data_IF_424331724403
#
_entry.id   IF_424331724403
#
_cell.length_a   1.000
_cell.length_b   1.000
_cell.length_c   1.000
_cell.angle_alpha   90.00
_cell.angle_beta   90.00
_cell.angle_gamma   90.00
#
_symmetry.space_group_name_H-M   'P 1'
#
loop_
_entity.id
_entity.type
_entity.pdbx_description
1 polymer ?
#
# COMPACT_ATOMS: atom_id res chain seq x y z
N UNK A 1 -36.72 -31.56 -7.58
CA UNK A 1 -35.55 -31.68 -7.15
C UNK A 1 -34.64 -30.16 -8.25
N UNK A 2 -34.73 -29.51 -7.84
CA UNK A 2 -33.96 -28.48 -8.44
C UNK A 2 -32.54 -28.34 -8.38
N UNK A 3 -31.59 -28.78 -9.39
CA UNK A 3 -30.64 -28.94 -9.75
C UNK A 3 -29.48 -27.32 -9.34
N UNK A 4 -29.78 -26.64 -8.45
CA UNK A 4 -28.93 -25.12 -8.33
C UNK A 4 -27.40 -25.51 -9.33
N UNK A 5 -27.38 -25.41 -10.70
CA UNK A 5 -26.24 -25.20 -11.32
C UNK A 5 -24.99 -24.08 -10.66
N UNK A 6 -24.04 -24.92 -9.93
CA UNK A 6 -23.08 -24.07 -9.07
C UNK A 6 -22.31 -23.50 -10.25
N UNK A 7 -22.47 -21.94 -10.44
CA UNK A 7 -22.06 -21.18 -11.63
C UNK A 7 -20.33 -21.59 -11.04
N UNK A 8 -19.65 -21.76 -11.54
CA UNK A 8 -17.81 -22.06 -11.72
C UNK A 8 -17.12 -21.03 -11.52
N UNK A 9 -17.57 -19.69 -10.76
CA UNK A 9 -16.76 -18.18 -11.35
C UNK A 9 -15.60 -19.02 -11.71
N UNK A 10 -15.50 -18.58 -12.94
CA UNK A 10 -13.82 -18.51 -13.26
C UNK A 10 -12.34 -18.58 -12.23
N UNK A 11 -11.36 -18.48 -11.55
CA UNK A 11 -10.43 -17.86 -11.09
C UNK A 11 -9.72 -16.67 -11.78
N UNK A 12 -10.09 -15.82 -11.15
CA UNK A 12 -8.78 -14.55 -11.94
C UNK A 12 -6.94 -14.49 -11.44
N UNK A 13 -6.59 -15.28 -12.29
CA UNK A 13 -5.17 -15.67 -11.63
C UNK A 13 -4.59 -13.89 -11.68
N UNK A 14 -4.96 -13.06 -13.02
CA UNK A 14 -4.52 -11.73 -11.93
C UNK A 14 -3.84 -10.85 -11.32
N UNK A 15 -4.77 -11.52 -10.31
CA UNK A 15 -5.13 -10.97 -9.01
C UNK A 15 -4.45 -11.51 -7.89
N UNK A 16 -3.80 -12.86 -7.68
CA UNK A 16 -3.05 -13.82 -7.16
C UNK A 16 -2.23 -13.56 -7.80
N UNK A 17 -1.57 -13.06 -8.65
CA UNK A 17 -0.39 -13.45 -9.26
C UNK A 17 0.72 -11.54 -8.83
N UNK A 18 -0.83 -10.67 -9.12
CA UNK A 18 -0.04 -9.08 -8.35
C UNK A 18 0.04 -9.00 -7.18
N UNK A 19 -0.52 -10.26 -5.97
CA UNK A 19 -0.69 -10.05 -4.96
C UNK A 19 1.25 -11.12 -4.42
N UNK A 20 1.17 -12.09 -5.39
CA UNK A 20 2.62 -12.59 -5.32
C UNK A 20 3.74 -11.32 -5.40
N UNK A 21 3.56 -10.91 -6.76
CA UNK A 21 4.82 -10.25 -7.23
C UNK A 21 4.63 -9.25 -5.85
N UNK A 22 3.51 -8.42 -5.17
CA UNK A 22 3.85 -7.17 -4.25
C UNK A 22 4.49 -7.43 -2.97
N UNK A 23 4.33 -9.15 -2.86
CA UNK A 23 4.85 -9.36 -1.64
C UNK A 23 6.43 -10.09 -1.55
N UNK A 24 6.49 -9.99 -3.13
CA UNK A 24 8.28 -9.94 -3.42
C UNK A 24 8.90 -8.73 -3.45
N UNK A 25 8.41 -7.80 -4.02
CA UNK A 25 8.85 -6.37 -4.42
C UNK A 25 8.59 -5.68 -2.53
N UNK A 26 7.94 -6.33 -1.58
CA UNK A 26 7.82 -5.85 -0.13
C UNK A 26 8.91 -6.48 0.55
N UNK A 27 9.86 -7.56 0.09
CA UNK A 27 11.01 -8.21 0.90
C UNK A 27 12.38 -7.88 0.00
N UNK A 28 12.22 -7.65 -1.48
CA UNK A 28 13.57 -7.05 -2.37
C UNK A 28 13.30 -5.19 -1.70
N UNK A 29 12.21 -4.61 -1.65
CA UNK A 29 12.12 -3.15 -1.15
C UNK A 29 12.93 -3.22 0.47
N UNK A 30 12.26 -3.69 1.37
CA UNK A 30 13.03 -3.92 2.67
C UNK A 30 14.71 -4.40 2.85
N UNK A 31 15.04 -5.18 1.95
CA UNK A 31 16.53 -5.30 1.47
C UNK A 31 17.33 -4.32 1.20
N UNK A 32 16.98 -3.85 -0.04
CA UNK A 32 17.23 -2.91 -1.27
C UNK A 32 17.56 -1.63 0.10
N UNK A 33 16.66 -1.34 0.66
CA UNK A 33 16.47 0.19 1.40
C UNK A 33 17.56 -0.07 2.68
N UNK A 34 17.82 -1.51 3.15
CA UNK A 34 18.81 -1.10 4.02
C UNK A 34 20.28 -1.40 3.59
N UNK A 35 20.48 -1.30 2.22
CA UNK A 35 21.79 -0.91 1.43
C UNK A 35 22.04 0.20 0.77
N UNK A 36 20.70 0.69 0.92
CA UNK A 36 20.69 2.17 0.40
C UNK A 36 21.77 3.34 0.04
N UNK A 37 22.23 3.45 1.44
CA UNK A 37 23.17 4.56 2.02
C UNK A 37 24.56 4.22 1.61
N UNK A 38 24.56 3.12 0.77
CA UNK A 38 26.07 2.20 0.21
C UNK A 38 26.10 2.49 -1.60
N UNK A 39 25.11 2.40 -1.84
CA UNK A 39 25.06 2.52 -3.68
C UNK A 39 23.97 3.83 -4.44
N UNK A 40 23.99 4.12 -5.28
CA UNK A 40 22.93 4.80 -5.73
C UNK A 40 21.97 4.05 -6.58
N UNK A 41 22.94 3.15 -6.96
CA UNK A 41 21.75 1.75 -7.64
C UNK A 41 20.24 1.51 -6.50
N UNK A 42 21.17 1.41 -5.40
CA UNK A 42 20.38 0.88 -4.26
C UNK A 42 19.32 1.94 -4.17
N UNK A 43 19.28 3.14 -3.50
CA UNK A 43 18.94 3.90 -3.68
C UNK A 43 17.42 4.28 -4.98
N UNK A 44 18.07 4.18 -6.03
CA UNK A 44 16.82 4.10 -7.01
C UNK A 44 15.98 2.76 -7.01
N UNK A 45 16.69 1.69 -7.17
CA UNK A 45 15.33 0.82 -6.60
C UNK A 45 14.60 0.94 -5.54
N UNK A 46 15.33 1.26 -4.14
CA UNK A 46 14.49 1.58 -3.45
C UNK A 46 13.55 2.79 -3.35
N UNK A 47 14.00 3.88 -3.58
CA UNK A 47 13.10 4.89 -4.37
C UNK A 47 11.61 4.46 -5.21
N UNK A 48 11.68 3.44 -6.30
CA UNK A 48 11.59 2.77 -7.58
C UNK A 48 10.29 1.72 -6.85
N UNK A 49 10.54 0.97 -5.81
CA UNK A 49 9.47 0.29 -5.02
C UNK A 49 9.14 0.94 -3.67
N UNK A 50 9.48 1.75 -3.03
CA UNK A 50 8.98 2.43 -2.19
C UNK A 50 7.45 3.34 -3.04
N UNK A 51 7.65 3.69 -4.09
CA UNK A 51 6.69 4.23 -5.16
C UNK A 51 5.32 3.98 -5.47
N UNK A 52 4.99 2.17 -5.28
CA UNK A 52 3.86 1.83 -5.45
C UNK A 52 3.92 0.51 -4.43
N UNK A 53 4.69 -0.22 -3.93
CA UNK A 53 4.43 -1.54 -3.31
C UNK A 53 3.62 -1.52 -2.17
N UNK A 54 3.18 -0.28 -1.15
CA UNK A 54 2.79 -0.41 -0.35
C UNK A 54 1.32 0.66 -0.77
N UNK A 55 1.11 1.70 -1.52
CA UNK A 55 -0.54 1.90 -2.01
C UNK A 55 -1.05 1.19 -2.55
N UNK A 56 -0.06 0.15 -3.47
CA UNK A 56 -0.55 -0.58 -4.14
C UNK A 56 -1.24 -2.25 -3.19
N UNK A 57 -0.08 -2.62 -2.39
CA UNK A 57 -0.72 -3.32 -1.68
C UNK A 57 -2.16 -3.22 -0.84
N UNK A 58 -1.71 -2.26 -0.18
CA UNK A 58 -3.61 -1.62 0.72
C UNK A 58 -4.46 -1.15 -0.36
N UNK A 59 -4.07 -0.81 -1.67
CA UNK A 59 -5.32 -1.20 -2.94
C UNK A 59 -5.56 -2.44 -3.08
N UNK A 60 -5.37 -3.64 -3.77
CA UNK A 60 -5.29 -4.77 -3.72
C UNK A 60 -5.99 -4.95 -2.52
N UNK A 61 -5.53 -5.12 -1.05
CA UNK A 61 -6.67 -5.17 -0.15
C UNK A 61 -7.88 -4.84 -0.13
N UNK A 62 -7.92 -3.52 0.16
CA UNK A 62 -9.50 -3.25 -0.14
C UNK A 62 -10.29 -3.92 -1.27
N UNK A 63 -10.02 -3.67 -2.59
CA UNK A 63 -10.51 -4.79 -3.65
C UNK A 63 -10.80 -5.85 -3.33
N UNK A 64 -9.83 -6.77 -2.45
CA UNK A 64 -10.40 -7.84 -2.34
C UNK A 64 -11.19 -8.14 -1.12
N UNK A 65 -11.45 -7.17 0.07
CA UNK A 65 -12.36 -6.97 0.89
C UNK A 65 -13.65 -6.63 0.27
N UNK A 66 -14.07 -6.43 -0.56
CA UNK A 66 -15.48 -5.44 -1.01
C UNK A 66 -16.16 -7.34 -1.05
N UNK A 67 -15.83 -8.29 -1.66
CA UNK A 67 -16.53 -9.50 -1.77
C UNK A 67 -16.89 -10.09 -0.44
N UNK A 68 -16.46 -9.56 0.69
CA UNK A 68 -17.05 -9.82 2.17
C UNK A 68 -17.95 -8.80 2.43
N UNK A 69 -17.60 -7.26 1.65
CA UNK A 69 -18.54 -6.35 2.43
C UNK A 69 -19.97 -6.45 2.55
N UNK A 70 -20.22 -7.40 1.11
CA UNK A 70 -21.62 -7.80 0.76
C UNK A 70 -22.65 -8.43 1.99
N UNK A 71 -22.07 -8.65 3.29
CA UNK A 71 -22.73 -9.33 4.40
C UNK A 71 -23.16 -8.64 5.09
N UNK A 72 -24.27 -8.64 5.82
CA UNK A 72 -25.09 -7.82 5.99
C UNK A 72 -24.67 -7.26 7.16
N UNK A 73 -23.38 -8.12 7.91
CA UNK A 73 -22.74 -8.08 9.34
C UNK A 73 -21.81 -7.86 9.23
N UNK A 74 -21.04 -6.56 10.18
CA UNK A 74 -19.78 -6.57 10.07
C UNK A 74 -19.13 -7.62 11.24
N UNK A 75 -17.77 -8.05 10.78
CA UNK A 75 -17.19 -9.25 10.82
C UNK A 75 -16.55 -9.11 12.08
N UNK A 76 -16.16 -8.55 13.47
CA UNK A 76 -15.33 -8.16 14.26
C UNK A 76 -14.05 -9.32 14.06
N UNK A 77 -14.25 -10.49 14.11
CA UNK A 77 -12.89 -11.40 14.40
C UNK A 77 -12.21 -10.59 13.08
N UNK A 78 -12.38 -10.50 12.26
CA UNK A 78 -11.51 -10.18 11.35
C UNK A 78 -10.11 -8.54 11.69
N UNK A 79 -10.90 -7.72 11.81
CA UNK A 79 -10.23 -6.87 12.43
C UNK A 79 -9.04 -7.74 14.20
N UNK A 80 -9.56 -8.11 14.41
CA UNK A 80 -9.29 -8.19 15.79
C UNK A 80 -7.99 -9.77 15.50
N UNK A 81 -8.34 -10.11 14.43
CA UNK A 81 -7.10 -11.03 13.84
C UNK A 81 -5.91 -10.31 13.48
N UNK A 82 -6.33 -9.18 12.54
CA UNK A 82 -5.10 -8.71 12.20
C UNK A 82 -4.44 -8.00 13.72
N UNK A 83 -5.10 -7.31 14.45
CA UNK A 83 -4.40 -6.74 15.61
C UNK A 83 -3.41 -8.53 16.44
N UNK A 84 -4.10 -9.07 16.31
CA UNK A 84 -3.71 -10.20 17.33
C UNK A 84 -2.48 -10.86 16.47
N UNK A 85 -2.29 -10.37 15.25
CA UNK A 85 -0.81 -10.99 14.60
C UNK A 85 -0.02 -9.47 14.65
N UNK A 86 -0.54 -8.47 14.43
CA UNK A 86 0.47 -7.49 14.37
C UNK A 86 1.02 -7.70 15.93
N UNK A 87 -0.04 -7.80 17.33
CA UNK A 87 1.37 -7.77 18.65
C UNK A 87 2.41 -9.33 18.58
N UNK A 88 1.91 -10.43 17.61
CA UNK A 88 2.65 -11.70 17.33
C UNK A 88 3.63 -11.04 17.25
N UNK A 89 3.63 -10.42 15.54
CA UNK A 89 4.82 -10.03 15.46
C UNK A 89 5.58 -9.20 15.68
N UNK A 90 5.14 -8.10 16.53
CA UNK A 90 6.07 -7.34 17.64
C UNK A 90 6.65 -8.53 18.81
N UNK A 91 5.96 -8.95 19.40
CA UNK A 91 6.55 -9.83 20.23
C UNK A 91 8.00 -10.55 19.63
N UNK A 92 7.17 -11.42 18.41
CA UNK A 92 8.90 -12.49 17.88
C UNK A 92 9.85 -10.78 17.37
N UNK A 93 10.03 -9.55 16.60
CA UNK A 93 10.69 -8.96 16.35
C UNK A 93 11.56 -8.58 17.59
N UNK A 94 10.72 -8.57 18.98
CA UNK A 94 11.16 -8.12 20.24
C UNK A 94 12.36 -9.15 20.60
N UNK A 95 11.60 -10.43 20.27
CA UNK A 95 12.46 -11.67 21.05
C UNK A 95 13.28 -12.23 20.16
N UNK A 96 13.61 -11.51 18.75
CA UNK A 96 14.79 -11.54 17.84
C UNK A 96 15.47 -11.01 18.18
N UNK A 97 15.40 -9.72 18.81
CA UNK A 97 16.33 -8.20 18.99
C UNK A 97 17.05 -8.90 20.11
N UNK A 98 16.41 -9.09 21.24
CA UNK A 98 16.90 -9.80 22.48
C UNK A 98 17.95 -10.49 22.57
N UNK A 99 17.42 -11.84 21.01
CA UNK A 99 18.33 -13.05 21.02
C UNK A 99 19.68 -12.61 20.56
N UNK A 100 19.59 -11.65 19.57
CA UNK A 100 21.14 -10.75 19.07
C UNK A 100 21.51 -9.82 20.00
N UNK A 101 21.46 -9.45 21.13
CA UNK A 101 22.06 -8.52 21.63
C UNK A 101 21.76 -7.14 21.59
N UNK A 102 20.99 -7.00 20.81
CA UNK A 102 20.29 -5.69 20.23
C UNK A 102 19.59 -4.81 21.68
N UNK A 103 19.76 -3.60 21.87
CA UNK A 103 18.75 -2.65 22.39
C UNK A 103 17.63 -3.22 22.09
N UNK A 104 16.50 -3.56 22.86
CA UNK A 104 15.17 -3.47 22.23
C UNK A 104 14.44 -2.67 23.38
N UNK A 105 13.43 -1.85 23.21
CA UNK A 105 12.37 -1.77 23.94
C UNK A 105 11.17 -1.91 23.54
N UNK A 106 10.05 -2.33 24.14
CA UNK A 106 9.09 -2.77 23.48
C UNK A 106 8.10 -1.51 23.65
N UNK A 107 7.42 -0.95 22.43
CA UNK A 107 6.26 -0.22 22.42
C UNK A 107 5.21 -0.61 22.05
N UNK A 108 4.13 -0.97 22.55
CA UNK A 108 2.95 -0.73 22.77
C UNK A 108 1.84 -0.72 21.16
N UNK A 109 2.02 1.20 21.47
CA UNK A 109 1.42 1.48 20.26
C UNK A 109 1.76 2.86 19.73
N UNK A 110 3.44 1.87 19.09
CA UNK A 110 4.54 3.00 18.49
C UNK A 110 4.54 2.40 17.03
N UNK A 111 5.13 2.33 16.28
CA UNK A 111 5.07 1.99 14.77
C UNK A 111 6.78 1.76 14.76
N UNK A 112 6.71 0.25 15.04
CA UNK A 112 8.42 -0.47 15.44
C UNK A 112 8.54 -0.77 14.14
N UNK A 113 7.96 -0.33 12.73
CA UNK A 113 8.54 -0.77 11.70
C UNK A 113 7.56 -2.40 10.87
N UNK A 114 7.61 -3.45 10.70
CA UNK A 114 7.04 -4.11 9.82
C UNK A 114 5.12 -4.61 10.34
N UNK A 115 5.08 -4.68 11.61
CA UNK A 115 3.74 -4.69 11.75
C UNK A 115 2.94 -3.78 11.65
N UNK A 116 2.72 -2.62 10.92
CA UNK A 116 2.47 -1.78 11.28
C UNK A 116 1.34 -1.57 10.26
N UNK A 117 1.11 -2.56 8.99
CA UNK A 117 0.84 -3.08 7.54
C UNK A 117 -0.92 -3.78 8.59
N UNK A 118 -0.45 -4.69 9.56
CA UNK A 118 -1.56 -5.00 9.97
C UNK A 118 -2.77 -4.13 11.05
N UNK A 119 -1.90 -3.56 11.83
CA UNK A 119 -2.74 -2.31 12.54
C UNK A 119 -3.44 -1.52 11.69
N UNK A 120 -2.84 -0.85 10.99
CA UNK A 120 -3.66 -0.38 9.57
C UNK A 120 -4.80 -0.64 8.97
N UNK A 121 -4.62 -2.27 8.63
CA UNK A 121 -5.71 -2.86 7.81
C UNK A 121 -7.04 -3.05 9.02
N UNK A 122 -6.87 -3.43 10.19
CA UNK A 122 -8.07 -3.56 11.32
C UNK A 122 -8.32 -2.21 11.11
N UNK A 123 -7.47 -1.04 11.06
CA UNK A 123 -8.34 0.15 11.06
C UNK A 123 -9.20 0.43 9.82
N UNK A 124 -8.72 0.26 8.43
CA UNK A 124 -8.70 0.25 7.40
C UNK A 124 -10.38 -0.73 7.38
N UNK A 125 -10.54 -1.56 7.47
CA UNK A 125 -11.39 -2.69 7.91
C UNK A 125 -12.72 -1.85 8.35
N UNK A 126 -12.45 -1.42 9.59
CA UNK A 126 -13.41 -0.54 10.55
C UNK A 126 -14.08 0.58 9.98
N UNK A 127 -13.47 2.05 9.31
CA UNK A 127 -13.38 2.58 8.46
C UNK A 127 -14.27 2.73 7.88
N UNK A 128 -13.69 1.21 6.77
CA UNK A 128 -14.51 1.47 5.55
C UNK A 128 -16.07 0.86 5.48
N UNK A 129 -16.13 0.54 6.90
CA UNK A 129 -17.26 -0.21 7.33
C UNK A 129 -18.31 0.69 7.79
N UNK A 130 -17.75 1.68 8.06
CA UNK A 130 -18.95 2.86 8.94
C UNK A 130 -18.84 3.67 8.12
N UNK A 131 -18.45 3.55 7.01
CA UNK A 131 -18.92 4.91 5.73
C UNK A 131 -18.75 4.29 4.67
N UNK A 132 -19.38 3.07 4.34
CA UNK A 132 -19.42 2.17 3.52
C UNK A 132 -20.80 2.53 2.38
N UNK A 133 -21.81 3.72 3.57
CA UNK A 133 -22.70 4.43 2.38
C UNK A 133 -22.41 5.75 1.21
N UNK A 134 -21.29 5.73 1.62
CA UNK A 134 -20.42 7.30 1.30
C UNK A 134 -20.22 7.22 -0.41
N UNK A 135 -19.99 7.76 -1.32
CA UNK A 135 -19.85 7.25 -2.58
C UNK A 135 -17.90 7.80 -2.53
N UNK A 136 -17.77 7.44 -3.36
CA UNK A 136 -16.08 7.14 -3.69
C UNK A 136 -15.58 8.58 -3.94
N UNK A 137 -16.36 9.28 -4.82
CA UNK A 137 -16.38 10.71 -5.17
C UNK A 137 -16.13 11.74 -3.83
N UNK A 138 -16.82 11.60 -2.91
CA UNK A 138 -16.65 12.41 -1.93
C UNK A 138 -15.81 12.07 -0.97
N UNK A 139 -15.82 10.72 -0.49
CA UNK A 139 -14.46 10.28 0.29
C UNK A 139 -13.04 10.22 0.15
N UNK A 140 -12.66 10.34 -1.35
CA UNK A 140 -11.59 10.07 -2.15
C UNK A 140 -10.92 12.01 -1.88
N UNK A 141 -11.35 13.06 -2.30
CA UNK A 141 -10.73 14.29 -2.14
C UNK A 141 -10.80 14.16 -0.61
N UNK A 142 -11.45 14.11 0.19
CA UNK A 142 -11.52 14.36 1.70
C UNK A 142 -10.50 14.10 2.30
N UNK A 143 -10.36 12.52 2.13
CA UNK A 143 -8.98 11.74 2.75
C UNK A 143 -7.84 12.30 2.01
N UNK A 144 -7.64 12.24 1.01
CA UNK A 144 -6.45 13.01 0.52
C UNK A 144 -6.07 14.04 1.00
N UNK A 145 -6.91 15.18 1.21
CA UNK A 145 -6.89 16.53 2.08
C UNK A 145 -6.61 16.62 3.21
N UNK A 146 -7.01 15.41 3.96
CA UNK A 146 -6.73 15.06 5.37
C UNK A 146 -5.16 14.58 5.55
N UNK A 147 -5.02 13.72 4.27
CA UNK A 147 -3.40 13.19 4.28
C UNK A 147 -2.32 14.25 4.09
N UNK A 148 -2.89 15.51 2.89
CA UNK A 148 -2.39 16.53 2.90
C UNK A 148 -1.85 17.56 4.20
N UNK A 149 -2.72 17.77 5.07
CA UNK A 149 -2.91 18.24 5.92
C UNK A 149 -2.08 17.53 7.31
N UNK A 150 -2.14 16.03 7.55
CA UNK A 150 -1.53 15.42 8.50
C UNK A 150 0.46 15.58 8.75
N UNK A 151 0.87 15.79 7.51
CA UNK A 151 1.96 16.20 6.50
C UNK A 151 2.72 16.94 7.77
N UNK A 152 2.16 18.47 8.26
CA UNK A 152 2.33 19.58 9.11
C UNK A 152 2.42 19.46 10.20
N UNK A 153 1.52 18.42 10.59
CA UNK A 153 1.95 17.95 12.36
C UNK A 153 2.66 16.98 12.93
N UNK A 154 3.99 17.32 13.21
CA UNK A 154 4.72 15.93 13.52
C UNK A 154 4.36 14.98 14.55
N UNK A 155 2.93 15.92 15.58
CA UNK A 155 3.01 15.01 16.48
C UNK A 155 1.86 13.50 15.62
N UNK A 156 1.55 13.74 14.89
CA UNK A 156 0.39 12.71 14.17
C UNK A 156 1.58 11.48 13.34
N UNK A 157 2.83 11.71 13.66
CA UNK A 157 3.81 10.81 13.45
C UNK A 157 3.56 8.89 13.66
N UNK A 158 4.31 8.62 14.73
CA UNK A 158 4.31 6.78 14.93
C UNK A 158 3.30 6.19 15.81
N UNK A 159 2.66 7.55 16.76
CA UNK A 159 1.58 6.87 17.77
C UNK A 159 0.47 6.25 17.18
N UNK A 160 0.18 4.77 16.96
CA UNK A 160 -1.33 4.21 16.33
C UNK A 160 -0.83 4.05 15.26
N UNK A 161 -0.01 4.21 14.78
CA UNK A 161 0.33 3.98 13.05
C UNK A 161 -0.37 5.02 12.43
N UNK A 162 -1.33 6.35 13.25
CA UNK A 162 -2.39 7.22 12.63
C UNK A 162 -1.58 8.04 11.34
N UNK A 163 -0.73 8.44 11.61
CA UNK A 163 0.02 9.23 9.85
C UNK A 163 0.22 7.71 8.47
N UNK A 164 0.31 7.24 8.90
CA UNK A 164 0.44 5.88 7.96
C UNK A 164 -1.38 5.07 7.01
N UNK A 165 -2.45 5.19 8.98
CA UNK A 165 -3.57 5.20 7.96
C UNK A 165 -4.40 6.35 7.60
N UNK A 166 -3.66 7.28 7.86
CA UNK A 166 -4.35 8.34 7.03
C UNK A 166 -3.48 8.65 5.83
N UNK A 167 -2.23 8.52 5.59
CA UNK A 167 -2.18 8.75 4.04
C UNK A 167 -2.35 7.09 3.41
N UNK A 168 -2.67 6.41 3.31
CA UNK A 168 -2.99 4.91 2.68
C UNK A 168 -4.28 4.74 3.15
N UNK A 169 -5.20 5.01 3.54
CA UNK A 169 -5.98 4.98 3.47
C UNK A 169 -7.12 5.41 2.19
N UNK A 170 -6.85 6.68 1.38
CA UNK A 170 -7.55 6.72 0.27
C UNK A 170 -7.29 5.60 -1.13
N UNK A 171 -6.24 4.85 -0.93
CA UNK A 171 -6.22 3.73 -1.60
C UNK A 171 -6.39 2.47 -1.35
N UNK A 172 -6.77 2.53 0.05
CA UNK A 172 -8.01 1.11 0.76
C UNK A 172 -9.00 1.23 -0.15
N UNK A 173 -9.48 2.71 0.19
CA UNK A 173 -10.86 2.80 0.01
C UNK A 173 -11.25 3.16 -1.04
N UNK A 174 -10.66 3.43 -2.11
CA UNK A 174 -10.97 3.08 -3.76
C UNK A 174 -10.58 1.89 -4.10
N UNK A 175 -9.88 1.24 -3.47
CA UNK A 175 -10.19 -0.53 -3.95
C UNK A 175 -11.58 -1.11 -3.58
N UNK A 176 -11.72 -0.40 -2.41
CA UNK A 176 -12.68 -1.14 -1.62
C UNK A 176 -13.45 -0.64 -2.53
N UNK A 177 -14.47 0.49 -3.16
CA UNK A 177 -15.37 1.00 -3.93
C UNK A 177 -15.38 0.28 -5.14
N UNK A 178 -14.16 0.08 -5.82
CA UNK A 178 -13.86 -0.67 -7.06
C UNK A 178 -14.14 -1.63 -7.45
N UNK A 179 -14.89 -1.99 -8.54
CA UNK A 179 -15.32 -3.48 -9.25
C UNK A 179 -14.23 -3.91 -9.98
N UNK A 180 -14.43 -5.20 -9.30
CA UNK A 180 -12.89 -5.97 -10.20
C UNK A 180 -12.71 -6.28 -11.90
N UNK A 181 -14.08 -6.78 -11.83
CA UNK A 181 -14.73 -6.88 -13.34
C UNK A 181 -13.78 -5.51 -14.15
N UNK A 182 -14.92 -4.68 -14.24
CA UNK A 182 -15.26 -3.14 -14.63
C UNK A 182 -13.15 -2.55 -14.83
N UNK A 183 -12.89 -2.71 -13.37
CA UNK A 183 -11.11 -2.15 -13.33
C UNK A 183 -10.84 -3.27 -14.62
N UNK A 184 -10.87 -4.74 -14.46
CA UNK A 184 -10.07 -5.87 -15.46
C UNK A 184 -9.99 -5.38 -17.15
N UNK A 185 -11.35 -5.19 -17.27
CA UNK A 185 -11.75 -4.86 -18.77
C UNK A 185 -11.14 -3.09 -19.26
N UNK A 186 -10.74 -2.66 -18.15
CA UNK A 186 -10.24 -1.23 -18.83
C UNK A 186 -8.76 -1.60 -19.10
N UNK A 187 -8.21 -2.17 -17.41
CA UNK A 187 -6.86 -2.08 -17.56
C UNK A 187 -6.21 -3.34 -18.82
N UNK A 188 -6.97 -3.64 -19.12
CA UNK A 188 -6.71 -4.88 -20.04
C UNK A 188 -6.56 -4.56 -22.15
N UNK A 189 -7.03 -2.86 -21.71
CA UNK A 189 -7.05 -2.42 -23.39
C UNK A 189 -5.53 -2.09 -23.46
N UNK A 190 -4.93 -2.63 -25.05
CA UNK A 190 -3.97 -2.64 -25.43
C UNK A 190 -3.05 -1.26 -25.19
N UNK A 191 -4.07 -0.24 -25.57
CA UNK A 191 -3.06 1.32 -25.41
C UNK A 191 -2.79 1.48 -24.30
N UNK A 192 -3.59 1.06 -22.66
CA UNK A 192 -3.35 1.25 -22.15
C UNK A 192 -2.16 0.39 -21.47
N UNK A 193 -2.10 -0.49 -21.55
CA UNK A 193 -0.88 -1.36 -21.58
C UNK A 193 0.43 -1.34 -22.00
N UNK A 194 0.51 -0.36 -23.54
CA UNK A 194 1.35 0.59 -24.15
C UNK A 194 1.95 1.71 -23.23
N UNK A 195 0.78 2.37 -22.90
CA UNK A 195 1.08 3.28 -22.48
C UNK A 195 1.66 3.38 -20.64
N UNK A 196 1.05 2.33 -20.21
CA UNK A 196 1.83 2.03 -19.12
C UNK A 196 3.48 1.30 -19.23
N UNK A 197 3.88 0.49 -20.24
CA UNK A 197 5.19 -0.14 -20.39
C UNK A 197 6.17 1.66 -20.55
N UNK A 198 5.33 2.23 -20.66
CA UNK A 198 6.00 3.64 -21.51
C UNK A 198 6.31 4.53 -20.34
N UNK A 199 5.38 4.65 -19.13
CA UNK A 199 5.31 4.91 -17.97
C UNK A 199 6.35 4.39 -16.92
N UNK A 200 6.10 3.41 -16.94
CA UNK A 200 7.39 2.17 -16.01
C UNK A 200 8.51 2.79 -16.61
N UNK A 201 8.84 2.57 -18.22
CA UNK A 201 10.38 2.73 -18.61
C UNK A 201 10.90 3.87 -18.22
N UNK A 202 10.50 5.32 -18.16
CA UNK A 202 10.14 6.77 -18.08
C UNK A 202 10.76 6.68 -16.33
N UNK A 203 9.69 6.21 -15.54
CA UNK A 203 10.02 6.17 -14.21
C UNK A 203 11.46 5.45 -13.80
N UNK A 204 11.93 4.54 -14.07
CA UNK A 204 12.87 3.47 -13.91
C UNK A 204 13.87 4.61 -14.29
N UNK A 205 13.96 5.05 -15.88
CA UNK A 205 14.85 5.70 -16.52
C UNK A 205 14.77 7.03 -15.11
N UNK A 206 14.16 7.59 -14.99
CA UNK A 206 13.84 8.87 -14.10
C UNK A 206 14.74 9.10 -12.45
N UNK A 207 14.49 7.89 -12.35
CA UNK A 207 14.86 7.17 -10.28
C UNK A 207 16.37 6.93 -10.50
N UNK A 208 16.80 6.69 -11.59
CA UNK A 208 18.42 6.46 -12.31
C UNK A 208 19.09 7.36 -12.18
N UNK A 209 18.42 8.63 -13.28
CA UNK A 209 19.04 9.44 -13.65
C UNK A 209 18.91 10.62 -12.47
N UNK A 210 18.47 10.74 -11.42
CA UNK A 210 18.04 12.13 -10.78
C UNK A 210 17.75 11.58 -9.17
N UNK A 211 18.46 10.07 -8.55
CA UNK A 211 18.30 9.83 -7.32
C UNK A 211 19.26 10.92 -5.96
N UNK A 212 20.09 11.11 -6.58
CA UNK A 212 20.90 11.81 -5.44
C UNK A 212 20.05 13.03 -5.06
N UNK A 213 19.24 13.77 -6.04
CA UNK A 213 18.42 15.21 -5.67
C UNK A 213 17.16 14.52 -5.12
N UNK A 214 16.18 13.28 -5.50
CA UNK A 214 15.32 12.40 -4.88
C UNK A 214 15.30 11.43 -4.42
N UNK A 215 16.61 11.16 -3.60
CA UNK A 215 16.13 10.13 -2.46
C UNK A 215 15.52 10.54 -1.11
N UNK A 216 15.57 11.85 -0.89
CA UNK A 216 15.05 12.18 0.23
C UNK A 216 13.22 11.92 0.35
N UNK A 217 12.89 11.78 -1.03
CA UNK A 217 11.49 11.81 -1.14
C UNK A 217 11.11 9.94 -1.00
N UNK A 218 11.43 9.29 -0.60
CA UNK A 218 11.22 7.96 0.05
C UNK A 218 10.60 8.11 1.21
N UNK A 219 11.07 9.08 2.25
CA UNK A 219 10.13 9.60 3.45
C UNK A 219 8.97 9.72 3.27
N UNK A 220 8.43 10.42 2.16
CA UNK A 220 6.90 10.95 1.35
C UNK A 220 6.15 9.19 1.38
N UNK A 221 7.08 8.75 0.67
CA UNK A 221 6.56 7.19 -0.01
C UNK A 221 5.86 6.29 1.41
N UNK A 222 6.72 6.44 2.59
CA UNK A 222 6.73 5.84 4.09
C UNK A 222 5.79 6.17 4.35
N UNK A 223 4.86 7.18 4.38
CA UNK A 223 3.76 7.62 4.69
C UNK A 223 3.85 8.06 6.32
N UNK A 224 4.99 7.68 6.73
CA UNK A 224 5.62 8.13 8.31
C UNK A 224 5.69 9.37 8.35
N UNK A 225 6.50 10.11 7.83
CA UNK A 225 6.91 11.46 7.99
C UNK A 225 6.05 12.49 8.02
N UNK A 226 6.79 12.79 8.96
CA UNK A 226 6.00 15.17 8.77
C UNK A 226 6.87 15.66 7.82
N UNK A 227 6.55 16.72 7.25
CA UNK A 227 7.30 17.17 6.19
C UNK A 227 8.26 18.07 6.06
N UNK A 228 8.21 18.39 7.84
CA UNK A 228 9.77 19.78 8.16
C UNK A 228 10.64 18.08 8.47
N UNK A 229 10.70 16.47 8.48
CA UNK A 229 11.70 15.85 8.02
C UNK A 229 12.04 15.57 6.94
N UNK A 230 11.56 15.75 6.30
CA UNK A 230 11.89 16.17 4.54
C UNK A 230 13.11 17.44 3.63
N UNK A 231 12.42 18.63 4.96
CA UNK A 231 12.59 19.63 4.36
C UNK A 231 11.40 20.64 3.50
N UNK A 232 10.68 19.97 3.26
CA UNK A 232 9.26 20.68 2.37
C UNK A 232 7.96 21.34 2.60
N UNK A 233 8.23 21.80 3.74
CA UNK A 233 7.33 22.50 4.90
C UNK A 233 6.04 23.11 3.43
N UNK A 234 7.04 24.27 3.18
CA UNK A 234 6.20 25.32 2.66
C UNK A 234 5.35 24.56 1.30
N UNK A 235 5.79 23.47 0.95
CA UNK A 235 4.86 23.24 -0.38
C UNK A 235 4.60 21.82 -0.12
N UNK A 236 4.95 21.12 1.23
CA UNK A 236 4.20 19.79 1.75
C UNK A 236 2.86 18.92 0.97
N UNK A 237 2.16 19.28 1.14
CA UNK A 237 0.57 19.36 0.73
C UNK A 237 0.92 18.86 -0.94
N UNK A 238 1.50 19.85 -2.23
CA UNK A 238 1.85 19.66 -3.03
C UNK A 238 2.27 18.39 -3.87
N UNK A 239 3.75 18.10 -2.40
CA UNK A 239 4.54 17.12 -2.58
C UNK A 239 3.83 15.74 -2.19
N UNK A 240 2.85 15.83 -1.59
CA UNK A 240 1.98 14.79 -0.91
C UNK A 240 0.67 14.22 -1.96
N UNK A 241 0.18 15.24 -3.27
CA UNK A 241 -0.46 15.33 -3.71
C UNK A 241 0.29 14.78 -5.18
N UNK A 242 1.29 15.16 -5.36
CA UNK A 242 2.45 14.10 -6.42
C UNK A 242 2.62 12.72 -5.81
N UNK A 243 2.92 12.37 -4.55
CA UNK A 243 3.11 11.44 -4.16
C UNK A 243 1.38 10.06 -4.57
N UNK A 244 0.65 10.73 -4.08
CA UNK A 244 -0.64 10.61 -4.36
C UNK A 244 -0.88 9.83 -6.47
N UNK A 245 -0.56 10.79 -7.20
CA UNK A 245 -0.53 10.81 -8.96
C UNK A 245 0.23 9.34 -8.99
N UNK A 246 1.96 10.07 -8.42
CA UNK A 246 2.55 8.50 -8.91
C UNK A 246 2.21 7.72 -8.50
N UNK A 247 1.89 7.15 -7.21
CA UNK A 247 1.54 6.20 -6.48
C UNK A 247 0.07 5.58 -7.35
N UNK A 248 -0.84 6.36 -7.63
CA UNK A 248 -2.07 5.62 -8.84
C UNK A 248 -1.64 5.20 -10.08
N UNK A 249 -0.65 6.12 -10.85
CA UNK A 249 -0.21 5.58 -12.15
C UNK A 249 0.38 4.45 -12.13
N UNK A 250 1.31 4.27 -11.01
CA UNK A 250 2.25 3.51 -11.04
C UNK A 250 1.43 1.91 -10.86
N UNK A 251 0.08 2.05 -9.97
CA UNK A 251 -0.94 1.16 -9.32
C UNK A 251 -0.98 0.12 -10.95
N UNK A 252 -1.49 1.65 -11.50
CA UNK A 252 -2.54 1.42 -12.72
C UNK A 252 -1.38 1.01 -13.86
N UNK A 253 0.08 1.49 -14.10
CA UNK A 253 0.59 0.30 -15.15
C UNK A 253 1.05 -0.65 -14.48
N UNK A 254 1.28 -1.19 -13.38
CA UNK A 254 1.58 -2.38 -12.93
C UNK A 254 0.48 -3.47 -12.82
N UNK A 255 -0.70 -3.17 -12.73
CA UNK A 255 -1.49 -4.12 -12.59
C UNK A 255 -2.63 -4.10 -14.29
N UNK A 256 -2.18 -3.12 -14.92
CA UNK A 256 -2.14 -3.47 -16.39
C UNK A 256 -1.25 -4.34 -16.63
N UNK A 257 0.08 -4.62 -16.41
CA UNK A 257 0.93 -5.35 -17.17
C UNK A 257 1.22 -6.60 -16.39
N UNK A 258 0.63 -7.53 -15.25
CA UNK A 258 0.09 -8.19 -14.98
C UNK A 258 -0.26 -8.84 -15.65
N UNK A 259 0.57 -10.77 -15.73
CA UNK A 259 -0.66 -11.61 -16.76
C UNK A 259 -1.68 -12.29 -15.92
N UNK A 260 -2.64 -12.48 -16.70
CA UNK A 260 -3.71 -13.28 -16.12
C UNK A 260 -3.62 -14.68 -16.82
N UNK A 261 -2.48 -15.19 -16.17
CA UNK A 261 -2.46 -16.83 -16.72
C UNK A 261 -2.17 -17.70 -15.42
N UNK A 262 -2.24 -18.85 -15.39
CA UNK A 262 -1.53 -19.62 -13.98
C UNK A 262 -0.19 -19.72 -14.22
N UNK A 263 0.60 -18.95 -13.25
CA UNK A 263 2.14 -19.28 -12.47
C UNK A 263 2.08 -20.41 -11.90
N UNK A 264 3.34 -21.55 -12.18
CA UNK A 264 3.30 -22.30 -11.51
C UNK A 264 3.63 -21.86 -10.11
N UNK A 265 4.50 -20.77 -9.95
CA UNK A 265 5.02 -20.90 -8.56
C UNK A 265 3.49 -19.93 -7.80
N UNK A 266 2.62 -19.65 -8.02
CA UNK A 266 1.38 -19.54 -7.32
C UNK A 266 -0.05 -20.12 -7.33
N UNK A 267 -0.06 -21.09 -8.12
CA UNK A 267 -1.16 -21.84 -8.10
C UNK A 267 -1.17 -23.08 -7.04
#
# INVERSE_FOLDING_TARGET
MSEAVKKSTKRIYKWDNLKCFLIVMVVIGHFVNQYAPISNTMKSLSLFIYSFHMPLFIFLSGLLQKRWSQRCKFQWDKPLYYIMIGYALKVCIYGIKILFHQKAVFQWFEDTGIPWYMFAMAAFMVIAYLIKELPLWFVLPISILVACLAGYDENIGSFLYLSRIIVFFPFYYTGYCLDIKKLQEVLNKTWIKCLSAIFLTDMILYTLAKIEDNYSYIRLFTGRNAYSLINVESCGAVHRLMFYVIAFLMGIAIISLIPNCKVPVVG
#
